data_IF_563340362293
#
_entry.id   IF_563340362293
#
_cell.length_a   1.000
_cell.length_b   1.000
_cell.length_c   1.000
_cell.angle_alpha   90.00
_cell.angle_beta   90.00
_cell.angle_gamma   90.00
#
_symmetry.space_group_name_H-M   'P 1'
#
loop_
_entity.id
_entity.type
_entity.pdbx_description
1 polymer ?
#
# COMPACT_ATOMS: atom_id res chain seq x y z
N UNK A 1 22.47 72.80 21.07
CA UNK A 1 22.11 72.05 22.43
C UNK A 1 20.90 71.34 22.02
N UNK A 2 20.11 70.08 21.02
CA UNK A 2 19.20 69.46 21.34
C UNK A 2 19.33 67.97 21.14
N UNK A 3 19.28 66.82 22.06
CA UNK A 3 19.55 65.85 21.61
C UNK A 3 18.13 65.17 21.42
N UNK A 4 17.71 64.36 20.18
CA UNK A 4 16.93 63.55 20.97
C UNK A 4 17.15 61.94 19.68
N UNK A 5 17.75 61.46 20.65
CA UNK A 5 17.02 59.93 20.51
C UNK A 5 16.16 59.00 20.12
N UNK A 6 16.40 58.51 19.04
CA UNK A 6 14.81 57.50 18.94
C UNK A 6 15.74 56.07 17.87
N UNK A 7 15.46 55.39 18.67
CA UNK A 7 15.37 53.88 18.73
C UNK A 7 15.83 53.14 18.32
N UNK A 8 16.94 52.48 18.02
CA UNK A 8 17.11 50.89 18.05
C UNK A 8 15.95 50.33 18.91
N UNK A 9 15.06 49.70 17.44
CA UNK A 9 13.81 48.73 17.52
C UNK A 9 12.98 48.53 16.71
N UNK A 10 13.70 47.77 15.27
CA UNK A 10 12.91 47.42 14.18
C UNK A 10 13.34 46.42 13.26
N UNK A 11 14.58 45.42 13.70
CA UNK A 11 14.80 44.84 12.31
C UNK A 11 15.20 43.43 13.10
N UNK A 12 13.75 43.22 14.02
CA UNK A 12 13.74 41.33 13.65
C UNK A 12 12.42 41.31 13.44
N UNK A 13 12.60 40.25 12.29
CA UNK A 13 11.10 39.82 11.88
C UNK A 13 10.06 40.78 10.36
N UNK A 14 10.08 40.45 9.20
CA UNK A 14 10.02 38.90 9.20
C UNK A 14 10.92 38.39 7.92
N UNK A 15 11.99 37.52 8.80
CA UNK A 15 12.42 35.90 8.10
C UNK A 15 11.45 35.08 8.32
N UNK A 16 10.33 35.37 8.75
CA UNK A 16 8.78 34.02 9.06
C UNK A 16 8.15 34.04 7.91
N UNK A 17 8.39 34.83 6.60
CA UNK A 17 7.86 34.70 5.03
C UNK A 17 8.81 33.76 4.02
N UNK A 18 9.63 33.08 4.15
CA UNK A 18 10.57 32.18 3.66
C UNK A 18 10.37 30.68 3.55
N UNK A 19 9.24 30.06 4.68
CA UNK A 19 9.03 28.98 4.66
C UNK A 19 7.66 28.60 4.07
N UNK A 20 6.94 29.79 3.36
CA UNK A 20 5.72 29.73 2.74
C UNK A 20 6.52 28.77 0.96
N UNK A 21 7.19 28.26 1.24
CA UNK A 21 7.03 27.34 -0.13
C UNK A 21 5.55 26.75 0.07
N UNK A 22 5.47 27.66 -1.37
CA UNK A 22 3.78 27.29 -2.08
C UNK A 22 4.84 26.00 -3.19
N UNK A 23 4.53 24.48 -2.46
CA UNK A 23 4.67 23.36 -3.38
C UNK A 23 3.13 23.25 -4.04
N UNK A 24 3.35 24.13 -5.78
CA UNK A 24 2.69 23.74 -6.36
C UNK A 24 2.37 22.53 -6.50
N UNK A 25 0.97 22.04 -5.70
CA UNK A 25 0.66 20.61 -5.50
C UNK A 25 0.69 20.39 -7.42
N UNK A 26 1.35 19.76 -8.00
CA UNK A 26 1.26 19.14 -9.12
C UNK A 26 -0.35 18.77 -9.87
N UNK A 27 -1.04 19.40 -10.07
CA UNK A 27 -2.70 18.31 -10.70
C UNK A 27 -2.65 18.25 -11.55
N UNK A 28 -3.01 16.54 -11.68
CA UNK A 28 -2.74 16.00 -12.68
C UNK A 28 -4.44 15.33 -12.65
N UNK A 29 -5.01 15.70 -14.15
CA UNK A 29 -6.38 15.77 -14.01
C UNK A 29 -7.23 14.34 -14.29
N UNK A 30 -6.57 13.43 -14.59
CA UNK A 30 -7.14 12.04 -14.48
C UNK A 30 -6.78 11.61 -13.28
N UNK A 31 -6.10 12.01 -12.11
CA UNK A 31 -5.76 11.57 -10.83
C UNK A 31 -6.93 11.76 -9.91
N UNK A 32 -7.24 10.55 -9.38
CA UNK A 32 -7.99 10.46 -7.99
C UNK A 32 -7.31 10.85 -6.95
N UNK A 33 -7.51 12.67 -6.64
CA UNK A 33 -6.24 12.84 -5.44
C UNK A 33 -7.42 12.51 -4.16
N UNK A 34 -8.82 12.44 -3.95
CA UNK A 34 -9.37 12.88 -2.68
C UNK A 34 -8.90 10.58 -2.48
N UNK A 35 -8.94 9.62 -3.43
CA UNK A 35 -8.59 8.61 -3.37
C UNK A 35 -7.57 8.41 -2.93
N UNK A 36 -6.47 8.95 -3.48
CA UNK A 36 -4.63 8.87 -3.21
C UNK A 36 -4.19 9.24 -1.98
N UNK A 37 -5.14 10.20 -1.28
CA UNK A 37 -4.95 11.08 -0.47
C UNK A 37 -5.58 9.79 1.09
N UNK A 38 -6.28 9.21 0.86
CA UNK A 38 -7.78 8.25 1.65
C UNK A 38 -6.47 6.89 1.41
N UNK A 39 -5.79 6.59 0.90
CA UNK A 39 -4.43 4.90 0.62
C UNK A 39 -3.09 5.80 0.72
N UNK A 40 -2.69 7.23 1.55
CA UNK A 40 -1.26 7.25 1.69
C UNK A 40 -0.15 6.45 2.11
N UNK A 41 0.79 6.36 1.84
CA UNK A 41 2.20 5.81 2.51
C UNK A 41 1.83 5.34 4.44
N UNK A 42 0.71 5.93 4.95
CA UNK A 42 0.10 6.09 6.15
C UNK A 42 -0.76 5.23 6.52
N UNK A 43 -1.08 4.87 5.52
CA UNK A 43 -2.47 3.70 5.33
C UNK A 43 -1.99 2.25 5.76
N UNK A 44 -2.11 1.66 6.97
CA UNK A 44 -1.91 0.48 7.52
C UNK A 44 -2.23 -0.79 6.42
N UNK A 45 -3.45 -0.83 6.18
CA UNK A 45 -3.43 -1.91 4.96
C UNK A 45 -3.26 -2.10 3.54
N UNK A 46 -3.62 -0.54 3.18
CA UNK A 46 -3.31 -0.71 1.40
C UNK A 46 -2.92 0.90 1.27
N UNK A 47 -1.73 0.98 0.78
CA UNK A 47 -0.73 2.45 0.41
C UNK A 47 -1.04 2.54 -0.90
N UNK A 48 -1.31 3.54 -1.88
CA UNK A 48 -1.45 4.12 -3.24
C UNK A 48 -0.15 5.61 -3.49
N UNK A 49 0.82 5.43 -4.55
CA UNK A 49 1.26 6.10 -5.21
C UNK A 49 1.03 6.46 -6.35
N UNK A 50 1.49 7.73 -6.98
CA UNK A 50 1.00 7.76 -8.68
C UNK A 50 2.56 7.66 -9.21
N UNK A 51 2.23 6.14 -10.43
CA UNK A 51 3.29 6.01 -11.27
C UNK A 51 3.59 7.36 -12.47
N UNK A 52 4.53 7.88 -12.86
CA UNK A 52 4.71 8.67 -13.87
C UNK A 52 5.54 8.26 -15.13
N UNK A 53 5.35 8.53 -16.37
CA UNK A 53 6.07 8.58 -17.44
C UNK A 53 6.82 9.67 -18.04
N UNK A 54 8.06 9.14 -18.30
CA UNK A 54 8.97 10.07 -18.58
C UNK A 54 9.26 9.95 -19.77
N UNK A 55 8.92 10.34 -20.88
CA UNK A 55 9.24 10.56 -22.22
C UNK A 55 10.66 11.11 -22.64
N UNK A 56 11.74 10.26 -23.10
CA UNK A 56 13.11 11.22 -23.96
C UNK A 56 12.46 12.23 -24.79
N UNK A 57 12.50 13.93 -24.28
CA UNK A 57 12.37 14.82 -24.81
C UNK A 57 11.15 15.59 -24.44
N UNK A 58 10.05 15.11 -23.17
CA UNK A 58 8.78 15.98 -23.54
C UNK A 58 8.72 16.20 -22.29
N UNK A 59 8.37 17.41 -22.02
CA UNK A 59 8.43 18.94 -20.95
C UNK A 59 7.38 18.47 -20.07
N UNK A 60 6.32 17.83 -19.94
CA UNK A 60 5.42 16.97 -19.19
C UNK A 60 5.17 15.73 -18.82
N UNK A 61 5.50 15.46 -17.73
CA UNK A 61 5.61 14.18 -16.96
C UNK A 61 3.68 13.88 -17.32
N UNK A 62 3.34 12.56 -17.31
CA UNK A 62 2.20 12.05 -17.12
C UNK A 62 2.14 11.30 -16.36
N UNK A 63 1.02 10.83 -15.51
CA UNK A 63 0.30 9.99 -14.97
C UNK A 63 0.17 8.72 -15.51
N UNK A 64 0.63 7.55 -15.62
CA UNK A 64 0.24 6.51 -15.92
C UNK A 64 -0.81 5.65 -15.20
N UNK A 65 -0.60 6.07 -14.11
CA UNK A 65 -0.94 4.50 -12.93
C UNK A 65 -0.90 4.70 -11.92
N UNK A 66 -1.15 3.97 -10.62
CA UNK A 66 -0.69 3.84 -9.58
C UNK A 66 -0.05 2.47 -9.00
N UNK A 67 1.18 2.81 -8.48
CA UNK A 67 1.82 1.65 -7.50
C UNK A 67 0.53 1.51 -6.28
N UNK A 68 0.18 0.08 -6.00
CA UNK A 68 -0.56 0.08 -5.01
C UNK A 68 0.39 -0.99 -4.08
N UNK A 69 0.41 -0.77 -2.83
CA UNK A 69 0.53 -2.24 -2.04
C UNK A 69 -0.56 -2.12 -1.09
N UNK A 70 -0.95 -3.89 -1.34
CA UNK A 70 -1.49 -4.09 0.27
C UNK A 70 -0.40 -4.88 1.23
N UNK A 71 -1.13 -4.69 2.01
CA UNK A 71 -0.51 -5.50 3.64
C UNK A 71 -1.13 -6.31 4.80
N UNK A 72 -0.30 -7.14 4.80
CA UNK A 72 -1.24 -8.00 6.04
C UNK A 72 -0.17 -9.08 6.66
N UNK A 73 0.08 -8.34 8.25
CA UNK A 73 1.38 -9.06 8.45
C UNK A 73 2.71 -8.61 8.12
N UNK A 74 3.10 -9.85 7.79
CA UNK A 74 4.61 -10.13 7.17
C UNK A 74 4.19 -10.04 5.86
N UNK A 75 2.65 -10.09 5.19
CA UNK A 75 2.81 -11.16 3.66
C UNK A 75 2.76 -9.13 2.96
N UNK A 76 3.02 -8.99 1.69
CA UNK A 76 2.70 -7.89 0.66
C UNK A 76 2.08 -7.99 -0.57
N UNK A 77 1.25 -7.37 -0.92
CA UNK A 77 1.00 -7.85 -2.62
C UNK A 77 1.12 -6.84 -3.06
N UNK A 78 1.64 -6.63 -4.55
CA UNK A 78 2.28 -5.39 -5.06
C UNK A 78 1.01 -5.30 -6.59
N UNK A 79 0.36 -4.08 -6.69
CA UNK A 79 0.18 -4.05 -8.13
C UNK A 79 0.31 -2.71 -8.81
N UNK A 80 -0.51 -2.79 -9.91
CA UNK A 80 -0.12 -1.55 -10.95
C UNK A 80 -2.12 -1.27 -10.94
N UNK A 81 -2.11 -0.09 -10.76
CA UNK A 81 -3.59 0.14 -11.77
C UNK A 81 -3.37 1.48 -12.98
N UNK A 82 -3.38 0.80 -14.05
CA UNK A 82 -3.28 2.02 -15.01
C UNK A 82 -4.64 3.06 -15.36
N UNK A 83 -4.74 4.05 -15.22
CA UNK A 83 -5.73 4.91 -15.15
C UNK A 83 -6.51 5.39 -16.38
N UNK A 84 -5.99 5.09 -17.28
CA UNK A 84 -6.45 4.88 -18.75
C UNK A 84 -7.32 3.66 -19.44
N UNK A 85 -6.89 2.79 -18.93
CA UNK A 85 -7.33 0.90 -19.24
C UNK A 85 -8.72 0.41 -18.19
N UNK A 86 -8.29 1.15 -16.70
CA UNK A 86 -8.80 0.82 -16.19
C UNK A 86 -8.70 -0.71 -15.43
N UNK A 87 -7.12 -1.07 -15.20
CA UNK A 87 -6.73 -2.41 -15.47
C UNK A 87 -5.76 -2.34 -14.34
N UNK A 88 -6.72 -3.35 -13.84
CA UNK A 88 -5.22 -4.05 -12.06
C UNK A 88 -4.60 -5.20 -12.53
N UNK A 89 -3.22 -5.03 -12.26
CA UNK A 89 -2.43 -6.04 -12.78
C UNK A 89 -1.40 -6.56 -11.01
N UNK A 90 -1.83 -7.41 -10.67
CA UNK A 90 -1.13 -7.83 -9.94
C UNK A 90 0.64 -8.10 -10.63
N UNK A 91 1.69 -7.69 -9.56
CA UNK A 91 3.01 -7.41 -9.83
C UNK A 91 4.06 -8.56 -9.13
N UNK A 92 3.74 -8.17 -7.73
CA UNK A 92 4.77 -9.59 -7.08
C UNK A 92 3.26 -9.83 -6.24
N UNK A 93 3.91 -11.28 -4.99
CA UNK A 93 3.37 -11.45 -3.78
C UNK A 93 4.75 -11.43 -2.68
N UNK A 94 4.88 -11.12 -1.59
CA UNK A 94 5.47 -10.71 -1.09
C UNK A 94 5.34 -12.07 0.46
N UNK A 95 6.05 -12.75 0.46
CA UNK A 95 5.24 -13.93 1.61
C UNK A 95 6.42 -14.75 2.13
N UNK A 96 6.51 -15.27 2.74
CA UNK A 96 7.45 -16.48 3.58
C UNK A 96 6.86 -17.75 2.78
N UNK A 97 8.19 -18.44 2.51
CA UNK A 97 8.37 -19.80 1.64
C UNK A 97 7.46 -20.05 1.89
N UNK A 98 6.87 -20.94 2.60
CA UNK A 98 5.92 -22.56 3.32
C UNK A 98 4.56 -21.60 2.59
N UNK A 99 4.32 -20.15 2.97
CA UNK A 99 2.92 -19.97 2.83
C UNK A 99 3.05 -19.22 1.32
N UNK A 100 4.12 -19.07 0.87
CA UNK A 100 4.06 -19.22 -0.75
C UNK A 100 3.13 -20.66 -1.81
N UNK A 101 3.13 -21.40 -1.51
CA UNK A 101 2.75 -22.93 -1.53
C UNK A 101 1.72 -22.87 -1.31
N UNK A 102 0.59 -22.39 -0.28
CA UNK A 102 -0.45 -22.70 0.17
C UNK A 102 -0.95 -21.50 -0.82
N UNK A 103 -0.56 -20.31 -0.72
CA UNK A 103 -1.20 -18.96 -1.71
C UNK A 103 -0.89 -19.39 -2.71
N UNK A 104 0.03 -20.21 -4.04
CA UNK A 104 -0.11 -20.19 -4.86
C UNK A 104 -1.30 -20.95 -5.89
N UNK A 105 -1.84 -22.16 -4.64
CA UNK A 105 -2.65 -23.33 -4.54
C UNK A 105 -4.43 -22.31 -3.93
N UNK A 106 -4.82 -21.56 -3.04
CA UNK A 106 -5.56 -20.61 -3.13
C UNK A 106 -5.40 -19.30 -4.34
N UNK A 107 -4.69 -18.77 -5.08
CA UNK A 107 -4.57 -17.67 -5.75
C UNK A 107 -4.24 -18.09 -6.91
N UNK A 108 -4.59 -19.26 -7.42
CA UNK A 108 -4.61 -20.13 -9.00
C UNK A 108 -4.94 -19.48 -9.64
N UNK A 109 -5.49 -17.98 -9.58
CA UNK A 109 -6.26 -17.11 -10.57
C UNK A 109 -5.00 -16.19 -11.47
N UNK A 110 -4.96 -16.46 -12.51
CA UNK A 110 -4.96 -15.04 -13.37
C UNK A 110 -5.84 -14.34 -13.65
N UNK A 111 -6.91 -13.80 -13.25
CA UNK A 111 -7.88 -13.03 -12.88
C UNK A 111 -7.41 -11.45 -13.85
N UNK A 112 -7.72 -11.61 -14.80
CA UNK A 112 -8.22 -10.45 -15.40
C UNK A 112 -9.28 -9.65 -14.71
N UNK A 113 -9.44 -8.96 -13.47
CA UNK A 113 -10.20 -8.43 -13.06
C UNK A 113 -11.64 -7.70 -14.24
N UNK A 114 -11.09 -7.40 -14.60
CA UNK A 114 -11.60 -6.07 -15.85
C UNK A 114 -12.94 -5.72 -15.54
N UNK A 115 -13.92 -6.91 -15.96
CA UNK A 115 -15.06 -7.33 -16.21
C UNK A 115 -16.40 -6.72 -14.84
N UNK A 116 -15.74 -6.99 -13.37
CA UNK A 116 -15.65 -6.82 -12.52
C UNK A 116 -15.86 -5.84 -11.90
N UNK A 117 -14.67 -4.66 -12.60
CA UNK A 117 -14.48 -3.37 -11.83
C UNK A 117 -14.88 -2.25 -12.56
N UNK A 118 -15.99 -2.45 -13.84
CA UNK A 118 -16.22 -1.52 -14.39
C UNK A 118 -17.19 -0.49 -13.87
N UNK A 119 -18.06 -0.46 -12.91
CA UNK A 119 -19.42 -0.05 -12.48
C UNK A 119 -18.75 0.13 -11.56
N UNK A 120 -17.45 0.31 -10.52
CA UNK A 120 -16.93 0.68 -9.14
C UNK A 120 -16.13 1.80 -9.41
N UNK A 121 -16.18 2.79 -8.34
CA UNK A 121 -15.24 3.76 -8.46
C UNK A 121 -14.33 3.76 -7.59
N UNK A 122 -12.90 3.61 -7.75
CA UNK A 122 -11.30 3.31 -7.50
C UNK A 122 -11.94 2.76 -5.86
N UNK A 123 -11.98 3.56 -5.46
CA UNK A 123 -12.12 3.13 -4.06
C UNK A 123 -13.24 1.89 -3.22
N UNK A 124 -13.84 1.47 -4.11
CA UNK A 124 -14.15 0.68 -3.87
C UNK A 124 -13.90 -0.44 -4.26
N UNK A 125 -13.40 -0.29 -5.61
CA UNK A 125 -12.43 -1.59 -6.14
C UNK A 125 -11.02 -1.84 -5.23
N UNK A 126 -10.46 -1.25 -4.48
CA UNK A 126 -9.57 -1.03 -3.47
C UNK A 126 -10.35 -1.82 -2.47
N UNK A 127 -11.50 -1.12 -2.07
CA UNK A 127 -12.00 -1.77 -0.66
C UNK A 127 -12.54 -3.47 -1.07
N UNK A 128 -12.76 -3.92 -2.72
CA UNK A 128 -12.78 -5.19 -2.55
C UNK A 128 -11.40 -6.00 -2.69
N UNK A 129 -10.55 -5.73 -3.26
CA UNK A 129 -9.11 -6.06 -3.12
C UNK A 129 -8.90 -6.46 -1.81
N UNK A 130 -8.81 -5.49 -1.15
CA UNK A 130 -8.48 -5.46 0.96
C UNK A 130 -9.54 -6.52 1.05
N UNK A 131 -10.45 -6.63 1.30
CA UNK A 131 -11.79 -7.47 1.79
C UNK A 131 -11.31 -8.48 1.01
N UNK A 132 -10.74 -9.01 -0.24
CA UNK A 132 -10.17 -10.18 -0.74
C UNK A 132 -9.34 -11.23 -0.10
N UNK A 133 -8.18 -10.17 -0.09
CA UNK A 133 -6.91 -10.66 0.58
C UNK A 133 -6.93 -10.69 2.26
N UNK A 134 -7.34 -10.15 2.55
CA UNK A 134 -7.89 -10.23 4.49
C UNK A 134 -8.71 -11.77 4.19
N UNK A 135 -9.28 -11.92 3.88
CA UNK A 135 -9.97 -13.24 3.75
C UNK A 135 -8.92 -14.50 3.36
N UNK A 136 -8.14 -14.15 2.39
CA UNK A 136 -7.10 -15.48 2.06
C UNK A 136 -6.02 -15.43 3.01
N UNK A 137 -5.75 -14.36 3.64
CA UNK A 137 -4.52 -14.40 4.81
C UNK A 137 -5.22 -15.24 6.14
N UNK A 138 -6.43 -14.41 6.84
CA UNK A 138 -6.92 -15.00 7.73
C UNK A 138 -7.10 -16.51 7.57
N UNK A 139 -7.60 -16.81 6.41
CA UNK A 139 -7.28 -18.77 6.28
C UNK A 139 -6.37 -19.27 6.25
N UNK A 140 -5.07 -18.59 5.82
CA UNK A 140 -3.81 -19.30 5.94
C UNK A 140 -3.27 -19.05 7.20
N UNK A 141 -3.52 -18.13 8.07
CA UNK A 141 -3.16 -18.12 9.27
C UNK A 141 -3.93 -19.56 10.30
N UNK A 142 -5.60 -19.26 9.79
CA UNK A 142 -5.92 -20.58 10.48
C UNK A 142 -5.91 -21.98 10.22
N UNK A 143 -5.03 -22.07 9.07
CA UNK A 143 -4.81 -23.30 8.59
C UNK A 143 -3.34 -23.77 9.30
N UNK A 144 -2.49 -22.79 9.18
CA UNK A 144 -0.88 -22.69 10.35
C UNK A 144 -1.41 -22.92 11.92
N UNK A 145 -2.38 -22.53 12.00
CA UNK A 145 -2.33 -22.45 13.98
C UNK A 145 -3.30 -23.87 13.98
N UNK A 146 -3.91 -24.83 13.36
CA UNK A 146 -4.14 -25.87 12.92
C UNK A 146 -3.17 -26.92 13.02
N UNK A 147 -2.40 -26.60 11.95
CA UNK A 147 -0.87 -27.40 11.35
C UNK A 147 0.31 -27.83 12.76
N UNK A 148 0.28 -26.35 13.36
CA UNK A 148 1.03 -26.14 14.77
C UNK A 148 0.46 -26.99 15.88
N UNK A 149 -1.04 -26.88 15.91
CA UNK A 149 -1.79 -27.77 17.33
C UNK A 149 -1.63 -29.21 16.95
N UNK A 150 -1.53 -29.85 15.87
CA UNK A 150 -1.38 -31.24 15.33
C UNK A 150 -0.12 -31.41 15.33
N UNK A 151 0.90 -30.69 14.91
CA UNK A 151 2.27 -31.52 15.54
C UNK A 151 2.72 -30.84 17.07
N UNK A 152 2.39 -30.07 17.51
CA UNK A 152 2.44 -30.24 19.24
C UNK A 152 1.52 -31.24 19.78
N UNK A 153 0.80 -31.89 19.04
CA UNK A 153 0.06 -33.31 19.90
C UNK A 153 0.56 -34.27 19.67
N UNK A 154 1.03 -34.22 18.45
CA UNK A 154 1.94 -35.44 17.85
C UNK A 154 3.38 -35.77 18.06
N UNK A 155 3.91 -34.81 18.76
CA UNK A 155 5.04 -34.70 19.44
C UNK A 155 4.76 -35.29 20.73
N UNK A 156 4.16 -34.58 21.85
CA UNK A 156 3.88 -34.79 22.96
C UNK A 156 3.32 -36.27 23.01
N UNK A 157 2.97 -36.98 22.08
CA UNK A 157 2.21 -38.65 22.31
C UNK A 157 3.37 -39.26 21.59
N UNK A 158 4.43 -38.72 21.13
CA UNK A 158 5.90 -39.70 20.74
C UNK A 158 6.69 -39.70 21.77
N UNK A 159 6.48 -38.59 22.76
CA UNK A 159 7.66 -38.30 24.13
C UNK A 159 7.25 -39.51 25.36
N UNK A 160 5.88 -39.70 25.09
CA UNK A 160 5.23 -40.72 26.24
C UNK A 160 5.50 -42.29 25.72
N UNK A 161 5.93 -42.51 24.74
CA UNK A 161 6.01 -43.83 24.48
C UNK A 161 7.76 -44.07 24.87
N UNK A 162 8.90 -42.87 24.16
CA UNK A 162 9.94 -43.32 24.82
C UNK A 162 10.19 -43.90 26.16
N UNK A 163 9.21 -42.84 27.28
CA UNK A 163 9.66 -43.07 28.74
C UNK A 163 8.83 -44.38 29.56
N UNK A 164 8.47 -45.23 28.75
CA UNK A 164 7.68 -46.66 29.27
C UNK A 164 8.34 -47.85 28.93
N UNK A 165 9.70 -47.45 28.18
CA UNK A 165 10.40 -48.34 28.15
C UNK A 165 11.92 -48.63 28.59
#
# INVERSE_FOLDING_TARGET
MEVCMVNQQKEIEPLLNIFQENSQQIVYPNVDYDCLQKYDENNKHFSMAIILENQEGEQQQRPIGYDCIYRYGTHRVKFEYYIDTQIWKKIALESDEEQETILKSLFNDNHDIRSLFQSFTLDQQIQIIIKRYDKHFAEIDKIKNEQEHENKISLSASIFKEENK
#
